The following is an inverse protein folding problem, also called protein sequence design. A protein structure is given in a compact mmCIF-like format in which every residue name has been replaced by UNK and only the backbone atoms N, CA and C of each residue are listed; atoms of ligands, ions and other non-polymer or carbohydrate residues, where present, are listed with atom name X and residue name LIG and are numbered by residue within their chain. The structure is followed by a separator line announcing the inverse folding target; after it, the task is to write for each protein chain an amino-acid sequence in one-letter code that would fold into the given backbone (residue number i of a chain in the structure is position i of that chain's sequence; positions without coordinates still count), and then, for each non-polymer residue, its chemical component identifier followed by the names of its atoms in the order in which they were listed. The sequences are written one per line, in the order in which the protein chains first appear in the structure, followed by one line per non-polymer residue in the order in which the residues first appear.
data_IF_910184963688
#
_entry.id   IF_910184963688
#
_cell.length_a   1.000
_cell.length_b   1.000
_cell.length_c   1.000
_cell.angle_alpha   90.00
_cell.angle_beta   90.00
_cell.angle_gamma   90.00
#
_symmetry.space_group_name_H-M   'P 1'
#
loop_
_entity.id
_entity.type
_entity.pdbx_description
1 polymer ?
#
# COMPACT_ATOMS: atom_id res chain seq x y z
N UNK A 1 14.50 7.90 2.70
CA UNK A 1 13.47 8.60 1.34
C UNK A 1 12.69 6.60 1.28
N UNK A 2 14.00 6.06 -0.02
CA UNK A 2 13.51 4.96 -0.51
C UNK A 2 13.00 3.97 -0.03
N UNK A 3 13.38 3.31 1.12
CA UNK A 3 12.17 2.67 2.19
C UNK A 3 10.80 3.38 2.75
N UNK A 4 10.80 4.43 2.62
CA UNK A 4 9.20 4.97 2.75
C UNK A 4 8.53 5.26 1.36
N UNK A 5 8.59 5.04 0.57
CA UNK A 5 8.72 5.03 -1.26
C UNK A 5 7.93 3.45 -1.21
N UNK A 6 8.65 2.63 -0.56
CA UNK A 6 8.56 1.26 -0.59
C UNK A 6 7.38 0.60 0.19
N UNK A 7 7.03 1.22 1.25
CA UNK A 7 6.46 0.92 2.57
C UNK A 7 5.07 1.99 1.70
N UNK A 8 4.72 3.14 1.50
CA UNK A 8 3.75 3.53 1.14
C UNK A 8 3.30 2.74 -0.56
N UNK A 9 4.07 2.34 -0.81
CA UNK A 9 3.48 1.57 -2.99
C UNK A 9 2.64 0.00 -2.06
N UNK A 10 3.40 -0.65 -1.09
CA UNK A 10 2.93 -1.62 -0.52
C UNK A 10 1.66 -1.79 0.57
N UNK A 11 1.08 -0.65 0.74
CA UNK A 11 -0.10 -0.26 0.60
C UNK A 11 -1.13 0.10 -0.29
N UNK A 12 -1.00 0.10 -1.30
CA UNK A 12 -1.68 0.52 -2.45
C UNK A 12 -2.31 -0.67 -3.37
N UNK A 13 -3.65 -0.20 -3.48
CA UNK A 13 -4.13 -1.76 -4.20
C UNK A 13 -4.05 -1.76 -5.46
N UNK A 14 -2.88 -2.22 -5.91
CA UNK A 14 -2.36 -2.27 -7.56
C UNK A 14 -1.56 -3.35 -7.56
N UNK A 15 -1.64 -3.97 -8.46
CA UNK A 15 -1.11 -5.29 -9.41
C UNK A 15 0.34 -4.71 -9.77
N UNK A 16 1.29 -5.04 -9.53
CA UNK A 16 2.92 -4.43 -9.97
C UNK A 16 3.25 -3.39 -9.24
N UNK A 17 3.17 -3.24 -7.86
CA UNK A 17 3.51 -2.52 -6.74
C UNK A 17 5.00 -1.98 -6.65
N UNK A 18 5.52 -3.20 -6.76
CA UNK A 18 7.61 -2.87 -6.81
C UNK A 18 7.66 -2.25 -7.99
N UNK A 19 7.18 -2.19 -9.68
CA UNK A 19 7.53 -1.63 -10.45
C UNK A 19 6.77 0.33 -9.93
N UNK A 20 5.60 0.41 -9.32
CA UNK A 20 5.47 1.71 -9.05
C UNK A 20 6.44 1.84 -7.70
N UNK A 21 6.82 1.43 -6.91
CA UNK A 21 8.33 1.00 -5.95
C UNK A 21 9.13 1.84 -6.49
N UNK A 22 9.31 1.41 -7.70
CA UNK A 22 11.06 1.74 -8.37
C UNK A 22 11.00 3.14 -9.53
N UNK A 23 9.68 3.55 -9.87
CA UNK A 23 9.09 4.53 -10.31
C UNK A 23 9.17 5.95 -9.70
N UNK A 24 8.69 5.48 -8.39
CA UNK A 24 8.02 6.81 -7.36
C UNK A 24 9.65 6.63 -6.70
N UNK A 25 10.44 5.59 -6.17
CA UNK A 25 11.58 6.07 -5.46
C UNK A 25 12.46 6.57 -6.89
N UNK A 26 12.60 7.23 -8.08
CA UNK A 26 13.43 7.22 -8.97
C UNK A 26 12.89 8.79 -9.20
N UNK A 27 11.28 9.24 -9.33
CA UNK A 27 11.02 10.34 -9.51
C UNK A 27 11.15 11.06 -8.03
N UNK A 28 11.39 10.59 -7.16
CA UNK A 28 11.42 11.53 -5.42
C UNK A 28 13.12 11.35 -5.25
N UNK A 29 14.18 10.75 -6.32
CA UNK A 29 15.71 10.74 -6.57
C UNK A 29 15.94 10.35 -5.01
N UNK A 30 15.43 9.25 -4.68
CA UNK A 30 15.50 8.06 -3.72
C UNK A 30 15.90 6.87 -4.64
N UNK A 31 16.58 6.10 -2.96
CA UNK A 31 17.42 4.91 -3.20
C UNK A 31 16.66 3.94 -3.83
N UNK A 32 16.35 3.04 -4.86
CA UNK A 32 15.53 2.10 -5.51
C UNK A 32 15.76 0.78 -4.87
N UNK A 33 17.04 0.36 -4.79
CA UNK A 33 17.44 -0.40 -4.07
C UNK A 33 16.80 -0.47 -2.52
N UNK A 34 17.12 0.32 -1.74
CA UNK A 34 15.99 0.68 -0.32
C UNK A 34 14.91 0.58 -0.31
N UNK A 35 14.28 0.98 -1.58
CA UNK A 35 13.05 0.63 -1.50
C UNK A 35 12.47 -0.73 -1.77
N UNK A 36 12.91 -1.63 -2.45
CA UNK A 36 12.79 -2.79 -3.08
C UNK A 36 11.62 -3.93 -2.16
N UNK A 37 12.71 -4.01 -1.11
CA UNK A 37 12.25 -5.19 0.28
C UNK A 37 11.09 -4.10 0.91
N UNK A 38 10.88 -3.31 0.92
CA UNK A 38 9.60 -2.75 1.30
C UNK A 38 8.66 -2.66 1.09
N UNK A 39 8.39 -3.09 -0.39
CA UNK A 39 7.13 -3.40 -1.56
C UNK A 39 6.70 -4.72 -0.97
N UNK A 40 7.92 -5.87 -0.66
CA UNK A 40 7.62 -6.84 -0.11
C UNK A 40 6.32 -6.78 1.44
N UNK A 41 6.09 -6.01 1.93
CA UNK A 41 5.43 -5.85 3.34
C UNK A 41 4.16 -6.54 2.95
N UNK A 42 3.31 -5.85 1.83
CA UNK A 42 2.52 -6.63 0.85
C UNK A 42 2.53 -7.99 0.75
N UNK A 43 2.33 -8.97 1.47
CA UNK A 43 1.88 -10.43 0.91
C UNK A 43 0.82 -11.15 0.98
N UNK A 44 0.64 -12.51 -0.03
CA UNK A 44 -0.74 -12.35 0.26
C UNK A 44 -1.71 -12.54 1.54
N UNK A 45 -0.71 -12.75 2.64
CA UNK A 45 -1.53 -12.99 4.23
C UNK A 45 -2.16 -11.42 4.83
N UNK A 46 -1.02 -10.50 4.00
CA UNK A 46 -1.12 -8.86 4.99
C UNK A 46 -1.89 -8.02 4.11
N UNK A 47 -1.64 -8.67 2.64
CA UNK A 47 -2.69 -7.60 1.59
C UNK A 47 -4.20 -7.80 1.58
N UNK A 48 -4.89 -8.64 2.12
CA UNK A 48 -6.33 -8.77 2.59
C UNK A 48 -6.41 -8.38 3.62
N UNK A 49 -6.09 -8.20 4.95
CA UNK A 49 -6.56 -7.20 5.92
C UNK A 49 -5.66 -5.95 5.89
N UNK A 50 -5.28 -5.60 5.48
CA UNK A 50 -4.83 -4.36 4.57
C UNK A 50 -5.61 -3.54 4.32
N UNK A 51 -5.60 -4.09 2.99
CA UNK A 51 -6.80 -3.35 2.06
C UNK A 51 -8.10 -3.73 2.70
N UNK A 52 -8.76 -4.71 3.29
CA UNK A 52 -9.92 -4.68 4.10
C UNK A 52 -10.43 -3.16 5.41
N UNK A 53 -8.72 -3.10 5.83
CA UNK A 53 -8.66 -1.90 6.74
C UNK A 53 -8.67 -0.58 6.27
N UNK A 54 -8.10 -0.60 4.50
CA UNK A 54 -8.00 0.46 4.28
C UNK A 54 -10.01 0.91 3.67
N UNK A 55 -10.35 0.25 2.77
CA UNK A 55 -11.69 0.15 2.53
C UNK A 55 -12.13 0.68 3.70
N UNK A 56 -12.15 0.35 4.99
CA UNK A 56 -13.54 0.53 6.10
C UNK A 56 -12.77 1.80 6.74
N UNK A 57 -11.95 2.20 6.52
CA UNK A 57 -11.04 3.70 6.40
C UNK A 57 -11.60 4.85 5.61
N UNK A 58 -11.72 4.46 3.99
CA UNK A 58 -12.35 4.66 3.27
C UNK A 58 -13.37 4.90 3.36
N UNK A 59 -14.32 4.49 3.35
CA UNK A 59 -15.94 4.37 3.62
C UNK A 59 -16.10 5.37 5.05
N UNK A 60 -15.37 5.26 6.08
CA UNK A 60 -15.23 6.51 7.09
C UNK A 60 -14.79 7.72 6.78
N UNK A 61 -14.33 7.94 5.78
CA UNK A 61 -13.22 9.53 5.32
C UNK A 61 -14.73 9.86 4.46
N UNK A 62 -15.52 8.95 3.30
CA UNK A 62 -16.08 9.34 2.24
C UNK A 62 -17.47 9.60 2.77
N UNK A 63 -17.73 10.69 3.00
CA UNK A 63 -19.48 11.14 3.05
C UNK A 63 -20.17 10.26 2.31
N UNK A 64 -21.03 9.53 2.96
CA UNK A 64 -22.38 8.75 1.53
C UNK A 64 -23.21 7.80 2.17
N UNK A 65 -23.95 7.40 1.66
CA UNK A 65 -24.88 6.26 2.36
C UNK A 65 -24.19 5.29 1.71
N UNK A 66 -22.85 4.65 1.73
CA UNK A 66 -22.71 3.60 1.09
C UNK A 66 -22.51 2.46 1.81
N UNK A 67 -23.56 0.86 1.29
CA UNK A 67 -23.50 0.02 2.09
C UNK A 67 -22.04 -0.50 2.12
N UNK A 68 -21.10 -0.54 3.38
CA UNK A 68 -20.55 -1.17 3.46
C UNK A 68 -20.55 -3.06 3.33
N UNK A 69 -19.80 -2.76 2.07
CA UNK A 69 -19.68 -4.81 2.59
C UNK A 69 -18.95 -5.31 2.88
N UNK A 70 -19.68 -6.38 3.13
CA UNK A 70 -19.26 -7.27 4.55
C UNK A 70 -17.56 -8.30 3.63
N UNK A 71 -17.35 -8.29 4.99
CA UNK A 71 -15.95 -9.74 4.36
C UNK A 71 -16.67 -10.96 3.85
N UNK A 72 -17.72 -10.96 4.05
CA UNK A 72 -18.41 -12.68 3.33
C UNK A 72 -18.54 -12.18 1.98
N UNK A 73 -19.28 -10.77 2.14
CA UNK A 73 -19.62 -10.11 0.70
C UNK A 73 -18.40 -10.09 -0.88
N UNK A 74 -17.47 -9.92 -0.24
CA UNK A 74 -16.52 -9.48 -0.72
C UNK A 74 -15.76 -11.07 -1.11
N UNK A 75 -15.81 -11.96 -0.27
CA UNK A 75 -15.09 -13.32 -0.45
C UNK A 75 -16.32 -14.03 -1.28
N UNK A 76 -17.54 -13.92 -1.12
CA UNK A 76 -18.63 -14.11 -2.20
C UNK A 76 -18.12 -13.46 -3.43
N UNK A 77 -17.82 -12.55 -3.51
CA UNK A 77 -17.76 -11.76 -4.66
C UNK A 77 -16.47 -12.02 -5.46
N UNK A 78 -15.79 -12.28 -5.00
CA UNK A 78 -14.08 -12.90 -5.41
C UNK A 78 -14.44 -14.38 -5.70
N UNK A 79 -15.58 -15.26 -5.13
CA UNK A 79 -15.54 -16.85 -5.75
C UNK A 79 -16.77 -17.13 -6.57
N UNK A 80 -17.51 -16.22 -6.73
CA UNK A 80 -18.56 -15.63 -7.70
C UNK A 80 -17.88 -15.57 -9.04
N UNK A 81 -16.74 -14.74 -9.36
CA UNK A 81 -16.18 -13.95 -10.46
C UNK A 81 -15.74 -15.57 -10.91
N UNK A 82 -15.34 -16.30 -10.76
CA UNK A 82 -14.31 -17.43 -10.86
C UNK A 82 -15.68 -18.65 -11.52
N UNK A 83 -16.98 -18.10 -11.52
CA UNK A 83 -17.91 -18.80 -12.41
C UNK A 83 -19.10 -18.18 -13.61
N UNK A 84 -18.75 -16.95 -13.29
CA UNK A 84 -19.69 -15.80 -14.39
C UNK A 84 -18.66 -15.85 -15.66
N UNK A 85 -19.57 -15.93 -16.28
CA UNK A 85 -18.77 -15.27 -18.38
C UNK A 85 -18.29 -13.70 -17.90
N UNK A 86 -17.62 -13.99 -18.87
CA UNK A 86 -16.58 -12.77 -18.89
C UNK A 86 -17.23 -11.29 -19.26
N UNK A 87 -18.17 -11.37 -19.83
CA UNK A 87 -19.23 -10.32 -19.92
C UNK A 87 -20.38 -10.05 -19.16
N UNK A 88 -20.45 -10.96 -18.05
CA UNK A 88 -21.44 -10.47 -17.02
C UNK A 88 -20.54 -10.49 -16.04
N UNK A 89 -19.35 -10.56 -15.95
CA UNK A 89 -18.38 -10.31 -14.85
C UNK A 89 -17.91 -8.96 -14.96
N UNK A 90 -17.70 -8.14 -15.59
CA UNK A 90 -17.29 -7.05 -16.48
C UNK A 90 -18.00 -6.05 -16.13
N UNK A 91 -19.34 -6.26 -16.50
CA UNK A 91 -20.34 -5.32 -16.11
C UNK A 91 -20.65 -5.23 -14.53
N UNK A 92 -20.86 -6.15 -14.05
CA UNK A 92 -20.68 -6.08 -12.47
C UNK A 92 -19.36 -5.60 -11.69
N UNK A 93 -18.05 -5.85 -12.70
CA UNK A 93 -17.07 -5.58 -11.78
C UNK A 93 -16.79 -3.99 -12.22
N UNK A 94 -17.29 -3.63 -13.48
CA UNK A 94 -17.61 -2.25 -13.35
C UNK A 94 -18.33 -1.20 -12.84
N UNK A 95 -19.78 -1.64 -12.03
CA UNK A 95 -20.61 -1.03 -10.98
C UNK A 95 -20.53 -1.49 -9.61
N UNK A 96 -20.24 -2.55 -9.35
CA UNK A 96 -19.82 -2.38 -7.50
C UNK A 96 -18.37 -2.57 -7.59
N UNK A 97 -17.74 -2.65 -8.16
CA UNK A 97 -15.94 -2.58 -8.28
C UNK A 97 -15.72 -1.04 -8.31
N UNK A 98 -15.77 -0.08 -9.15
CA UNK A 98 -16.12 1.46 -9.04
C UNK A 98 -16.44 1.81 -7.70
N UNK A 99 -17.86 1.69 -7.37
CA UNK A 99 -17.85 2.36 -5.98
C UNK A 99 -17.34 1.99 -4.93
N UNK A 100 -16.43 0.58 -5.10
CA UNK A 100 -15.81 0.07 -4.15
C UNK A 100 -14.62 0.90 -3.94
N UNK A 101 -13.69 1.08 -5.28
CA UNK A 101 -12.57 1.39 -5.59
C UNK A 101 -11.91 2.58 -5.28
N UNK A 102 -13.16 3.62 -5.43
CA UNK A 102 -12.93 4.77 -4.35
C UNK A 102 -12.60 5.35 -2.86
N UNK A 103 -13.13 4.74 -2.15
CA UNK A 103 -13.36 4.42 -0.54
C UNK A 103 -11.68 3.20 -0.25
N UNK A 104 -11.38 2.56 -1.35
CA UNK A 104 -10.40 1.63 -1.21
C UNK A 104 -9.09 2.66 -1.04
N UNK A 105 -9.22 2.71 -2.48
CA UNK A 105 -8.18 3.78 -2.66
C UNK A 105 -7.88 4.93 -1.60
N UNK A 106 -8.61 5.51 -1.32
CA UNK A 106 -8.45 6.88 -0.50
C UNK A 106 -7.70 6.57 0.92
N UNK A 107 -8.67 5.22 1.41
CA UNK A 107 -8.34 4.53 2.63
C UNK A 107 -7.03 4.04 3.26
N UNK A 108 -6.47 3.08 1.80
CA UNK A 108 -5.22 2.92 1.45
C UNK A 108 -3.97 3.84 1.16
N UNK A 109 -4.35 5.00 0.59
CA UNK A 109 -3.28 5.70 0.71
C UNK A 109 -3.03 6.55 1.95
N UNK A 110 -3.94 6.41 2.69
CA UNK A 110 -3.98 7.12 4.07
C UNK A 110 -3.50 6.38 4.76
N UNK A 111 -3.60 4.88 4.58
CA UNK A 111 -3.15 3.73 5.67
C UNK A 111 -1.24 3.90 5.09
N UNK A 112 -1.14 3.84 3.78
CA UNK A 112 0.58 4.30 3.40
C UNK A 112 0.97 5.51 3.68
N UNK A 113 0.50 6.69 4.22
CA UNK A 113 1.04 7.96 4.56
C UNK A 113 0.88 7.62 5.81
N UNK A 114 0.40 7.20 6.29
CA UNK A 114 0.73 6.96 7.74
C UNK A 114 1.65 5.79 8.58
N UNK A 115 2.18 4.79 7.51
CA UNK A 115 2.94 3.86 7.45
C UNK A 115 4.08 4.83 7.26
N UNK A 116 4.24 5.21 6.08
CA UNK A 116 5.17 5.73 5.93
C UNK A 116 6.12 7.10 6.02
N UNK A 117 5.05 8.16 6.74
CA UNK A 117 6.02 9.13 7.46
C UNK A 117 6.68 8.96 9.03
N UNK A 118 6.14 7.68 9.49
CA UNK A 118 6.96 7.23 10.82
C UNK A 118 7.95 6.90 10.44
N UNK A 119 8.16 5.73 9.06
CA UNK A 119 9.19 4.83 9.15
C UNK A 119 10.46 6.06 8.29
N UNK A 120 9.90 6.77 7.36
CA UNK A 120 11.07 7.77 7.04
C UNK A 120 12.04 8.67 7.89
N UNK A 121 11.34 8.87 9.13
CA UNK A 121 11.74 9.16 10.34
C UNK A 121 13.08 8.40 11.24
N UNK A 122 12.31 7.20 11.17
CA UNK A 122 12.86 6.39 12.33
C UNK A 122 14.00 5.75 11.44
N UNK A 123 14.19 5.40 10.25
CA UNK A 123 15.48 5.07 9.08
C UNK A 123 15.98 6.51 8.72
N UNK A 124 15.93 7.80 8.76
CA UNK A 124 16.84 8.48 8.68
C UNK A 124 17.39 8.78 10.18
N UNK A 125 17.05 8.83 10.96
CA UNK A 125 17.54 8.39 12.83
C UNK A 125 18.46 7.48 12.54
N UNK A 126 18.16 6.17 12.41
CA UNK A 126 18.73 5.24 12.45
C UNK A 126 20.17 5.29 11.66
N UNK A 127 20.20 5.65 10.65
CA UNK A 127 21.17 5.76 8.60
C UNK A 127 21.93 6.79 9.54
N UNK A 128 21.66 8.14 9.97
CA UNK A 128 22.52 8.80 10.61
C UNK A 128 23.45 9.01 11.85
N UNK A 129 22.54 7.87 12.70
CA UNK A 129 23.71 7.71 13.79
C UNK A 129 24.41 6.68 13.24
N UNK A 130 24.26 5.79 12.48
CA UNK A 130 24.95 4.53 11.76
C UNK A 130 26.47 5.61 11.28
N UNK A 131 25.76 6.72 10.75
CA UNK A 131 27.20 7.81 10.10
C UNK A 131 27.85 8.06 10.85
N UNK A 132 27.58 8.77 11.79
CA UNK A 132 27.97 9.34 12.69
C UNK A 132 29.22 8.32 13.79
N UNK A 133 28.56 7.16 13.79
CA UNK A 133 29.83 6.05 15.01
C UNK A 133 30.82 5.58 13.59
N UNK A 134 30.77 5.55 12.17
CA UNK A 134 31.48 5.32 11.33
C UNK A 134 32.38 6.18 11.63
N UNK A 135 32.18 7.51 11.17
CA UNK A 135 33.30 8.67 10.99
C UNK A 135 33.81 8.59 12.25
N UNK A 136 33.36 8.41 13.69
CA UNK A 136 34.33 8.61 14.87
C UNK A 136 34.89 7.44 14.69
N UNK A 137 34.72 6.29 14.29
CA UNK A 137 36.01 4.95 14.31
C UNK A 137 37.02 5.38 13.17
N UNK A 138 37.11 5.83 12.15
CA UNK A 138 37.96 6.06 11.21
C UNK A 138 38.81 7.08 11.99
N UNK A 139 38.48 8.44 12.89
CA UNK A 139 39.20 9.15 13.07
C UNK A 139 39.97 8.84 14.71
N UNK A 140 39.76 7.42 14.89
CA UNK A 140 40.75 6.69 16.26
C UNK A 140 41.65 5.58 15.55
N UNK A 141 41.78 5.73 14.60
CA UNK A 141 42.60 4.98 13.83
C UNK A 141 43.35 5.86 13.16
#
# INVERSE_FOLDING_TARGET
MGCACGIFCSALPIFGQTFIGIITARLLSASVIASLPWTWISNPLTTVPMWYGGYKLGIWITPGNRKSLSYIEIKALMHNFNHMDWTEGLSLIYIEFWEALLPLWLGTVVIGLTMAAPSFFLIYYITEEILRRRTRRRQKN
#
